data_IF_809981853709
#
_entry.id   IF_809981853709
#
_cell.length_a   1.000
_cell.length_b   1.000
_cell.length_c   1.000
_cell.angle_alpha   90.00
_cell.angle_beta   90.00
_cell.angle_gamma   90.00
#
_symmetry.space_group_name_H-M   'P 1'
#
loop_
_entity.id
_entity.type
_entity.pdbx_description
1 polymer ?
#
# COMPACT_ATOMS: atom_id res chain seq x y z
N UNK A 1 -58.52 31.18 -15.34
CA UNK A 1 -60.09 31.64 -16.02
C UNK A 1 -59.91 32.97 -15.89
N UNK A 2 -60.20 33.83 -17.28
CA UNK A 2 -59.95 34.92 -17.26
C UNK A 2 -61.51 35.21 -16.49
N UNK A 3 -61.29 36.82 -15.35
CA UNK A 3 -62.97 36.81 -15.08
C UNK A 3 -63.85 37.91 -15.45
N UNK A 4 -63.77 37.81 -16.58
CA UNK A 4 -64.46 38.25 -17.74
C UNK A 4 -65.63 37.19 -17.94
N UNK A 5 -65.50 36.08 -17.73
CA UNK A 5 -66.23 34.92 -18.53
C UNK A 5 -67.17 34.30 -17.11
N UNK A 6 -67.50 35.44 -16.16
CA UNK A 6 -68.15 34.11 -14.86
C UNK A 6 -69.72 34.81 -15.58
N UNK A 7 -70.62 34.02 -16.07
CA UNK A 7 -71.99 34.73 -15.87
C UNK A 7 -72.65 34.71 -14.96
N UNK A 8 -73.50 35.45 -14.63
CA UNK A 8 -74.70 35.77 -13.28
C UNK A 8 -74.10 36.51 -12.32
N UNK A 9 -73.42 37.45 -12.29
CA UNK A 9 -73.04 38.52 -11.07
C UNK A 9 -73.19 40.07 -12.27
N UNK A 10 -73.51 40.99 -11.38
CA UNK A 10 -73.49 42.05 -11.80
C UNK A 10 -72.30 42.90 -11.64
N UNK A 11 -72.22 43.86 -12.18
CA UNK A 11 -70.30 44.92 -12.42
C UNK A 11 -69.85 45.07 -10.91
N UNK A 12 -70.64 45.32 -9.63
CA UNK A 12 -70.06 45.15 -8.12
C UNK A 12 -70.01 44.22 -8.11
N UNK A 13 -70.35 43.24 -7.84
CA UNK A 13 -70.29 41.92 -7.85
C UNK A 13 -68.75 41.24 -8.39
N UNK A 14 -68.94 41.78 -9.54
CA UNK A 14 -67.51 40.97 -10.03
C UNK A 14 -66.11 42.05 -9.84
N UNK A 15 -66.48 43.16 -9.32
CA UNK A 15 -65.38 44.44 -8.96
C UNK A 15 -64.63 43.38 -7.50
N UNK A 16 -65.59 42.90 -6.92
CA UNK A 16 -65.49 42.66 -5.34
C UNK A 16 -64.86 41.41 -4.83
N UNK A 17 -65.55 40.37 -6.53
CA UNK A 17 -64.59 38.80 -6.37
C UNK A 17 -62.81 39.39 -7.14
N UNK A 18 -62.93 40.48 -7.69
CA UNK A 18 -61.20 40.61 -8.30
C UNK A 18 -60.57 41.19 -7.11
N UNK A 19 -60.96 42.58 -6.37
CA UNK A 19 -60.73 42.82 -5.10
C UNK A 19 -60.26 41.65 -4.00
N UNK A 20 -61.45 40.41 -3.95
CA UNK A 20 -60.97 39.43 -3.10
C UNK A 20 -59.80 38.52 -3.63
N UNK A 21 -59.93 38.35 -4.41
CA UNK A 21 -58.81 37.47 -5.51
C UNK A 21 -57.63 38.30 -5.02
N UNK A 22 -57.75 39.87 -5.46
CA UNK A 22 -56.15 40.41 -5.73
C UNK A 22 -56.03 39.83 -4.02
N UNK A 23 -56.50 40.32 -3.01
CA UNK A 23 -56.51 40.35 -1.30
C UNK A 23 -55.45 39.08 -1.07
N UNK A 24 -56.33 38.19 -1.56
CA UNK A 24 -55.89 36.58 -1.10
C UNK A 24 -54.41 36.39 -1.97
N UNK A 25 -54.41 36.99 -3.55
CA UNK A 25 -52.86 36.58 -4.16
C UNK A 25 -51.95 37.56 -3.53
N UNK A 26 -52.23 38.33 -3.01
CA UNK A 26 -51.14 39.11 -2.21
C UNK A 26 -50.84 39.01 -0.98
N UNK A 27 -51.75 38.22 -0.08
CA UNK A 27 -51.35 37.29 1.28
C UNK A 27 -50.78 36.43 0.75
N UNK A 28 -50.89 35.73 -0.25
CA UNK A 28 -50.51 34.17 -0.67
C UNK A 28 -48.91 34.55 -1.08
N UNK A 29 -49.05 35.67 -1.75
CA UNK A 29 -47.53 36.20 -2.24
C UNK A 29 -46.56 36.56 -1.38
N UNK A 30 -47.21 37.54 -0.07
CA UNK A 30 -46.67 37.54 0.73
C UNK A 30 -46.38 36.84 1.87
N UNK A 31 -47.07 35.63 2.10
CA UNK A 31 -46.64 34.13 2.83
C UNK A 31 -45.71 33.67 2.08
N UNK A 32 -45.75 33.47 0.92
CA UNK A 32 -44.63 32.54 0.36
C UNK A 32 -43.14 33.37 0.38
N UNK A 33 -42.94 34.40 0.09
CA UNK A 33 -42.27 35.62 -0.06
C UNK A 33 -41.64 35.43 1.39
N UNK A 34 -41.90 35.36 2.74
CA UNK A 34 -41.91 35.31 3.92
C UNK A 34 -40.89 33.70 4.22
N UNK A 35 -41.83 33.01 3.79
CA UNK A 35 -41.59 31.39 4.05
C UNK A 35 -39.78 31.05 3.03
N UNK A 36 -39.49 32.08 1.66
CA UNK A 36 -39.00 31.73 1.07
C UNK A 36 -37.00 32.44 1.95
N UNK A 37 -37.43 33.44 2.44
CA UNK A 37 -36.49 34.40 3.16
C UNK A 37 -36.19 32.93 4.51
N UNK A 38 -37.25 32.77 4.98
CA UNK A 38 -37.12 32.09 5.98
C UNK A 38 -36.38 30.53 5.85
N UNK A 39 -36.28 30.11 4.34
CA UNK A 39 -35.27 28.67 3.85
C UNK A 39 -34.17 28.99 3.37
N UNK A 40 -34.02 30.47 3.12
CA UNK A 40 -32.45 30.97 2.57
C UNK A 40 -31.53 30.28 3.66
N UNK A 41 -32.13 31.22 4.98
CA UNK A 41 -31.21 30.70 5.83
C UNK A 41 -30.61 29.39 6.20
N UNK A 42 -31.32 28.36 5.65
CA UNK A 42 -30.96 26.95 5.68
C UNK A 42 -30.42 27.03 4.79
N UNK A 43 -29.97 27.55 3.19
CA UNK A 43 -29.53 27.07 2.46
C UNK A 43 -27.19 26.65 2.83
N UNK A 44 -26.79 25.73 2.51
CA UNK A 44 -25.57 25.70 2.98
C UNK A 44 -24.87 27.27 2.30
N UNK A 45 -23.88 27.41 3.13
CA UNK A 45 -23.16 28.57 2.79
C UNK A 45 -22.39 27.87 1.78
N UNK A 46 -22.32 28.52 0.72
CA UNK A 46 -21.08 28.73 -0.82
C UNK A 46 -20.02 29.02 -0.04
N UNK A 47 -18.89 27.96 -0.17
CA UNK A 47 -17.74 28.03 0.38
C UNK A 47 -17.12 29.67 -0.38
N UNK A 48 -16.79 30.43 0.10
CA UNK A 48 -16.00 31.40 -0.56
C UNK A 48 -14.93 31.03 -1.47
N UNK A 49 -14.55 31.99 -2.60
CA UNK A 49 -13.05 31.11 -3.44
C UNK A 49 -11.89 31.01 -2.38
N UNK A 50 -11.87 31.93 -1.58
CA UNK A 50 -11.00 32.12 -1.02
C UNK A 50 -10.45 30.55 0.08
N UNK A 51 -11.98 30.08 0.96
CA UNK A 51 -11.94 29.41 1.36
C UNK A 51 -11.80 27.95 0.06
N UNK A 52 -12.12 27.71 -0.88
CA UNK A 52 -12.11 26.77 -2.05
C UNK A 52 -10.56 26.81 -2.31
N UNK A 53 -9.88 27.77 -2.49
CA UNK A 53 -8.49 27.86 -3.04
C UNK A 53 -7.83 27.28 -1.70
N UNK A 54 -8.09 27.33 -0.21
CA UNK A 54 -7.07 27.26 0.68
C UNK A 54 -7.42 25.49 1.09
N UNK A 55 -8.59 24.79 1.04
CA UNK A 55 -9.08 23.64 0.82
C UNK A 55 -7.85 22.91 -0.53
N UNK A 56 -8.30 23.38 -1.27
CA UNK A 56 -7.31 22.87 -2.93
C UNK A 56 -5.80 23.02 -2.10
N UNK A 57 -5.84 23.93 -1.93
CA UNK A 57 -3.91 23.90 -1.31
C UNK A 57 -3.46 22.46 -0.22
N UNK A 58 -4.45 22.44 0.63
CA UNK A 58 -4.24 21.59 1.83
C UNK A 58 -4.45 20.20 0.91
N UNK A 59 -5.50 19.97 0.43
CA UNK A 59 -5.22 18.70 0.13
C UNK A 59 -4.19 18.21 -1.10
N UNK A 60 -3.54 19.41 -1.69
CA UNK A 60 -2.27 18.85 -2.40
C UNK A 60 -1.13 19.06 -1.57
N UNK A 61 -1.18 19.32 -0.76
CA UNK A 61 -0.36 19.50 0.16
C UNK A 61 -0.33 18.30 1.60
N UNK A 62 -1.34 17.72 1.59
CA UNK A 62 -1.46 16.33 2.25
C UNK A 62 -1.28 15.25 1.05
N UNK A 63 -1.79 15.33 0.21
CA UNK A 63 -1.10 14.13 -0.58
C UNK A 63 0.10 14.44 -1.21
N UNK A 64 1.02 15.37 -1.20
CA UNK A 64 2.65 15.42 -1.61
C UNK A 64 3.02 15.00 0.02
N UNK A 65 2.55 15.14 1.35
CA UNK A 65 2.75 14.80 2.94
C UNK A 65 2.60 13.44 2.37
N UNK A 66 1.96 12.36 1.87
CA UNK A 66 1.28 11.32 2.07
C UNK A 66 2.58 10.17 0.83
N UNK A 67 2.28 10.99 -0.23
CA UNK A 67 3.33 10.55 -1.19
C UNK A 67 4.91 10.48 -0.58
N UNK A 68 5.39 11.28 -0.02
CA UNK A 68 6.90 11.67 0.62
C UNK A 68 6.86 10.43 2.24
N UNK A 69 6.06 10.59 2.57
CA UNK A 69 5.87 9.57 3.92
C UNK A 69 5.83 7.79 3.04
N UNK A 70 5.40 8.07 2.47
CA UNK A 70 5.28 6.25 1.64
C UNK A 70 6.61 5.84 0.78
N UNK A 71 7.33 7.04 -0.06
CA UNK A 71 8.81 7.14 -0.41
C UNK A 71 9.76 6.63 0.21
N UNK A 72 9.94 7.07 1.70
CA UNK A 72 10.59 7.12 2.78
C UNK A 72 10.43 6.05 3.65
N UNK A 73 9.51 5.49 3.56
CA UNK A 73 8.84 4.19 4.27
C UNK A 73 9.42 2.88 3.25
N UNK A 74 9.21 3.10 2.07
CA UNK A 74 9.70 2.15 0.79
C UNK A 74 11.68 2.16 0.92
N UNK A 75 11.76 3.68 0.99
CA UNK A 75 13.18 3.43 0.85
C UNK A 75 14.16 2.95 1.94
N UNK A 76 13.68 3.47 3.12
CA UNK A 76 13.73 2.51 4.84
C UNK A 76 13.72 1.36 4.63
N UNK A 77 12.96 0.37 4.10
CA UNK A 77 12.60 -0.76 4.15
C UNK A 77 13.72 -1.32 2.94
N UNK A 78 13.60 -0.40 2.14
CA UNK A 78 14.73 -1.02 0.54
C UNK A 78 16.05 -1.41 1.47
N UNK A 79 16.74 -0.85 2.59
CA UNK A 79 17.93 -0.12 3.02
C UNK A 79 17.99 -1.61 3.34
N UNK A 80 17.25 -1.55 4.38
CA UNK A 80 17.08 -2.27 5.79
C UNK A 80 17.35 -3.90 5.53
N UNK A 81 16.15 -4.29 4.42
CA UNK A 81 16.50 -5.66 3.64
C UNK A 81 17.79 -6.03 3.06
N UNK A 82 17.82 -5.08 2.42
CA UNK A 82 19.67 -4.92 1.37
C UNK A 82 20.31 -5.06 3.11
N UNK A 83 20.58 -4.52 4.10
CA UNK A 83 21.62 -4.84 5.28
C UNK A 83 21.15 -6.33 6.13
N UNK A 84 20.48 -6.52 5.65
CA UNK A 84 20.11 -8.20 6.11
C UNK A 84 20.13 -9.11 4.81
N UNK A 85 20.88 -9.34 4.02
CA UNK A 85 21.30 -10.08 2.50
C UNK A 85 20.12 -10.02 2.02
N UNK A 86 18.90 -9.64 1.83
CA UNK A 86 17.61 -9.95 1.64
C UNK A 86 17.40 -8.69 -0.15
N UNK A 87 16.86 -9.32 -1.15
CA UNK A 87 17.00 -8.78 -2.08
C UNK A 87 16.11 -7.32 -1.92
N UNK A 88 16.38 -6.44 -2.10
CA UNK A 88 15.98 -4.78 -1.89
C UNK A 88 14.93 -4.36 -2.63
N UNK A 89 14.30 -5.25 -3.88
CA UNK A 89 13.17 -5.65 -4.68
C UNK A 89 11.92 -5.70 -3.72
N UNK A 90 12.23 -6.18 -2.51
CA UNK A 90 10.90 -7.22 -1.90
C UNK A 90 10.67 -6.14 -1.29
N UNK A 91 10.84 -4.95 -1.26
CA UNK A 91 10.51 -3.95 -0.08
C UNK A 91 9.44 -2.95 -1.23
N UNK A 92 9.06 -3.59 -2.56
CA UNK A 92 8.15 -3.27 -3.38
C UNK A 92 6.80 -3.88 -2.69
N UNK A 93 6.62 -4.83 -2.50
CA UNK A 93 5.40 -6.04 -2.05
C UNK A 93 5.13 -6.21 -1.09
N UNK A 94 6.52 -5.65 -0.21
CA UNK A 94 6.22 -5.73 1.63
C UNK A 94 5.46 -4.51 2.21
N UNK A 95 4.61 -4.67 3.19
CA UNK A 95 4.15 -3.70 4.27
C UNK A 95 4.56 -3.84 5.56
N UNK A 96 4.86 -3.13 6.34
CA UNK A 96 5.31 -3.31 7.51
C UNK A 96 4.34 -2.10 8.88
N UNK A 97 3.96 -2.39 9.66
CA UNK A 97 3.67 -1.40 10.18
C UNK A 97 5.25 -0.47 11.33
N UNK A 98 4.57 1.15 11.30
CA UNK A 98 5.61 1.78 11.43
C UNK A 98 6.29 1.49 13.03
N UNK A 99 5.18 1.17 13.71
CA UNK A 99 4.98 0.92 15.52
C UNK A 99 6.59 -0.44 15.80
N UNK A 100 6.40 -1.13 14.83
CA UNK A 100 7.29 -2.44 15.36
C UNK A 100 8.14 -2.58 13.76
N UNK A 101 8.68 -1.89 12.76
CA UNK A 101 8.86 -1.74 11.76
C UNK A 101 10.41 -2.31 11.81
N UNK A 102 11.17 -2.39 12.39
CA UNK A 102 12.45 -2.91 12.86
C UNK A 102 12.49 -4.31 13.02
N UNK A 103 11.49 -4.94 13.95
CA UNK A 103 11.75 -6.19 14.17
C UNK A 103 10.89 -7.13 13.06
N UNK A 104 9.78 -6.39 12.60
CA UNK A 104 9.29 -7.08 11.66
C UNK A 104 9.88 -7.50 10.43
N UNK A 105 10.95 -6.64 10.18
CA UNK A 105 11.77 -6.78 9.00
C UNK A 105 12.87 -8.20 9.64
N UNK A 106 13.42 -7.58 11.07
CA UNK A 106 13.93 -8.62 11.54
C UNK A 106 13.28 -10.13 11.34
N UNK A 107 12.13 -10.62 11.96
CA UNK A 107 11.62 -11.62 11.75
C UNK A 107 11.24 -12.36 10.43
N UNK A 108 11.00 -11.06 9.16
CA UNK A 108 10.93 -11.70 7.69
C UNK A 108 12.44 -12.07 7.19
N UNK A 109 13.36 -11.41 7.75
CA UNK A 109 14.46 -11.51 7.31
C UNK A 109 15.22 -13.25 7.65
N UNK A 110 14.44 -13.12 9.24
CA UNK A 110 14.99 -14.70 9.68
C UNK A 110 14.47 -15.96 9.30
N UNK A 111 13.09 -15.37 8.83
CA UNK A 111 12.77 -16.84 8.20
C UNK A 111 12.88 -16.83 7.08
N UNK A 112 13.08 -15.77 5.94
CA UNK A 112 13.69 -15.65 4.20
C UNK A 112 15.02 -16.27 4.46
N UNK A 113 15.94 -16.51 5.69
CA UNK A 113 17.31 -17.04 5.58
C UNK A 113 17.06 -17.92 6.03
N UNK A 114 16.33 -18.58 7.14
CA UNK A 114 15.90 -20.10 7.36
C UNK A 114 15.33 -20.62 5.75
N UNK A 115 14.68 -20.33 5.35
CA UNK A 115 14.05 -20.97 4.30
C UNK A 115 15.54 -21.12 3.50
N UNK A 116 15.59 -20.28 2.98
CA UNK A 116 17.38 -20.45 2.08
C UNK A 116 17.82 -21.29 2.18
N UNK A 117 18.20 -21.30 3.32
CA UNK A 117 19.44 -22.39 4.10
C UNK A 117 18.76 -23.83 3.68
N UNK A 118 17.68 -24.15 4.50
CA UNK A 118 16.98 -25.23 4.36
C UNK A 118 16.68 -25.94 3.17
N UNK A 119 16.08 -24.78 1.98
CA UNK A 119 16.04 -25.35 0.33
C UNK A 119 17.07 -25.06 0.00
N UNK A 120 18.41 -24.77 0.17
CA UNK A 120 19.90 -24.40 -0.55
C UNK A 120 20.22 -26.57 -0.46
N UNK A 121 20.23 -26.81 -1.53
CA UNK A 121 21.46 -28.12 -1.46
C UNK A 121 22.50 -28.15 -0.92
N UNK A 122 22.90 -28.42 0.47
CA UNK A 122 24.29 -28.80 0.20
C UNK A 122 24.58 -30.06 0.26
N UNK A 123 25.81 -29.70 -0.51
CA UNK A 123 26.75 -30.95 -0.93
C UNK A 123 26.79 -31.69 0.54
N UNK A 124 26.13 -32.90 1.07
CA UNK A 124 26.18 -33.58 2.45
C UNK A 124 27.77 -34.47 2.19
N UNK A 125 28.51 -34.42 1.36
CA UNK A 125 29.25 -35.26 0.84
C UNK A 125 30.35 -35.16 0.16
N UNK A 126 30.77 -34.27 0.95
CA UNK A 126 32.67 -33.88 0.67
C UNK A 126 32.90 -35.41 1.91
N UNK A 127 33.42 -36.33 1.19
CA UNK A 127 33.79 -37.33 1.86
C UNK A 127 35.27 -36.33 2.13
N UNK A 128 35.69 -36.41 3.84
CA UNK A 128 36.32 -35.61 4.24
C UNK A 128 37.86 -36.08 3.93
N UNK A 129 38.47 -34.77 3.98
CA UNK A 129 40.18 -35.51 3.44
C UNK A 129 41.04 -36.78 4.41
N UNK A 130 40.29 -37.27 5.11
CA UNK A 130 40.57 -38.48 5.77
C UNK A 130 41.10 -39.72 4.36
N UNK A 131 40.83 -39.76 2.81
CA UNK A 131 41.40 -40.04 1.87
C UNK A 131 42.65 -39.49 1.32
N UNK A 132 42.60 -38.58 1.67
CA UNK A 132 43.90 -37.81 1.27
C UNK A 132 45.53 -37.80 1.45
N UNK A 133 45.56 -38.54 1.18
CA UNK A 133 47.36 -38.88 0.81
C UNK A 133 48.28 -38.15 -0.17
N UNK A 134 49.05 -37.60 0.52
CA UNK A 134 50.08 -36.86 -0.29
C UNK A 134 51.02 -38.12 -0.99
N UNK A 135 51.74 -37.73 -1.78
CA UNK A 135 52.66 -37.94 -2.55
C UNK A 135 53.38 -37.96 -1.79
N UNK A 136 54.39 -37.30 -0.71
CA UNK A 136 55.12 -37.37 0.35
C UNK A 136 54.96 -38.29 1.44
N UNK A 137 53.57 -38.36 1.45
CA UNK A 137 53.10 -39.69 2.60
C UNK A 137 53.42 -40.75 1.95
N UNK A 138 52.68 -40.85 1.02
CA UNK A 138 52.62 -42.21 0.00
C UNK A 138 54.39 -42.82 -0.17
N UNK A 139 54.43 -41.87 -0.31
CA UNK A 139 56.35 -42.55 -0.58
C UNK A 139 56.78 -43.14 1.19
N UNK A 140 56.48 -42.34 2.16
CA UNK A 140 56.73 -42.80 3.26
C UNK A 140 56.02 -44.37 3.52
N UNK A 141 55.23 -44.47 2.94
CA UNK A 141 54.34 -45.71 3.19
C UNK A 141 55.09 -47.10 3.17
N UNK A 142 54.49 -47.85 3.92
CA UNK A 142 55.33 -49.67 3.77
C UNK A 142 54.56 -50.15 2.34
N UNK A 143 55.10 -51.45 1.97
CA UNK A 143 54.70 -51.74 0.82
C UNK A 143 52.98 -52.65 1.64
N UNK A 144 52.75 -52.80 2.90
CA UNK A 144 51.40 -53.44 3.48
C UNK A 144 50.14 -52.37 3.22
N UNK A 145 50.81 -51.07 3.38
CA UNK A 145 49.78 -49.77 3.47
C UNK A 145 49.58 -49.33 2.21
N UNK A 146 50.43 -49.53 1.06
CA UNK A 146 50.49 -49.69 -0.01
C UNK A 146 49.41 -50.73 -0.86
N UNK A 147 49.69 -51.66 0.09
CA UNK A 147 48.89 -52.80 -0.61
C UNK A 147 46.97 -52.37 -0.24
N UNK A 148 47.11 -52.15 1.13
CA UNK A 148 45.87 -51.71 1.96
C UNK A 148 45.53 -50.49 0.96
N UNK A 149 45.82 -49.89 0.59
CA UNK A 149 45.39 -48.45 -0.27
C UNK A 149 45.13 -48.72 -1.56
N UNK A 150 45.80 -49.67 -2.74
CA UNK A 150 45.43 -50.09 -3.60
C UNK A 150 44.04 -51.18 -3.62
N UNK A 151 43.84 -51.84 -2.24
CA UNK A 151 42.53 -52.21 -2.35
C UNK A 151 41.61 -51.88 -2.14
N UNK A 152 41.16 -50.66 -1.13
CA UNK A 152 40.28 -49.51 -0.64
C UNK A 152 40.40 -48.40 -1.57
N UNK A 153 41.35 -48.06 -2.08
CA UNK A 153 40.98 -46.90 -3.07
C UNK A 153 42.37 -46.46 -4.42
N UNK A 154 41.95 -47.78 -5.31
CA UNK A 154 42.69 -47.82 -6.16
C UNK A 154 43.26 -46.65 -7.20
N UNK A 155 42.21 -45.89 -7.59
CA UNK A 155 42.21 -44.61 -8.33
C UNK A 155 43.31 -43.43 -7.58
N UNK A 156 43.43 -43.13 -6.08
CA UNK A 156 44.41 -42.62 -5.74
C UNK A 156 45.71 -43.22 -5.41
N UNK A 157 45.93 -44.70 -5.51
CA UNK A 157 46.65 -45.36 -5.48
C UNK A 157 47.40 -44.98 -6.74
N UNK A 158 46.91 -45.38 -8.38
CA UNK A 158 47.52 -44.97 -9.04
C UNK A 158 48.07 -43.46 -9.77
N UNK A 159 47.29 -42.93 -8.99
CA UNK A 159 47.96 -41.35 -8.81
C UNK A 159 49.02 -41.29 -8.20
N UNK A 160 48.93 -41.71 -7.33
CA UNK A 160 50.04 -41.28 -6.39
C UNK A 160 51.84 -42.00 -6.47
N UNK A 161 51.53 -43.42 -7.58
CA UNK A 161 52.29 -44.21 -8.44
C UNK A 161 52.84 -43.72 -9.73
N UNK A 162 51.83 -42.58 -10.11
CA UNK A 162 52.35 -42.06 -11.48
C UNK A 162 53.84 -40.96 -10.45
#
# INVERSE_FOLDING_TARGET
>A
MKLENLQGFNEEQLEMVKKLLQSETDRIRTEYSTKIKDLEQYKPKEKSQAEIDLENRLKVLEDKEREIANKERQSRLHAKLGEKGLSAELSKYLRFDDENFDTQVEEFASVMNKTLLDSSYKPSNHKSNKDAITKEQFSGMGYMERAKLQETNPTLYTKLSE
#
